data_IF_494872707087
#
_entry.id   IF_494872707087
#
_cell.length_a   1.000
_cell.length_b   1.000
_cell.length_c   1.000
_cell.angle_alpha   90.00
_cell.angle_beta   90.00
_cell.angle_gamma   90.00
#
_symmetry.space_group_name_H-M   'P 1'
#
loop_
_entity.id
_entity.type
_entity.pdbx_description
1 polymer ?
#
# COMPACT_ATOMS: atom_id res chain seq x y z
N UNK A 1 7.48 21.25 1.52
CA UNK A 1 8.00 19.87 2.30
C UNK A 1 6.39 19.37 3.16
N UNK A 2 5.76 18.35 2.98
CA UNK A 2 4.61 17.68 3.62
C UNK A 2 5.28 17.16 4.81
N UNK A 3 5.96 18.02 5.84
CA UNK A 3 6.71 17.54 7.04
C UNK A 3 5.81 17.25 8.22
N UNK A 4 4.67 16.36 8.09
CA UNK A 4 3.79 16.13 8.79
C UNK A 4 3.51 15.54 9.83
N UNK A 5 3.72 15.61 11.38
CA UNK A 5 3.97 15.03 12.32
C UNK A 5 3.35 13.38 12.23
N UNK A 6 2.88 13.03 11.71
CA UNK A 6 2.33 11.52 11.09
C UNK A 6 3.55 11.13 10.19
N UNK A 7 4.19 11.86 9.49
CA UNK A 7 5.00 11.41 8.16
C UNK A 7 6.33 11.51 8.78
N UNK A 8 6.50 12.29 10.23
CA UNK A 8 7.54 12.23 10.57
C UNK A 8 7.71 10.75 11.71
N UNK A 9 6.45 10.51 12.09
CA UNK A 9 6.42 9.02 13.16
C UNK A 9 6.22 8.17 11.83
N UNK A 10 6.22 7.91 10.88
CA UNK A 10 6.12 7.11 10.20
C UNK A 10 7.85 6.72 9.48
N UNK A 11 8.05 7.33 9.30
CA UNK A 11 9.62 7.17 9.11
C UNK A 11 10.87 6.91 10.22
N UNK A 12 10.36 7.19 11.57
CA UNK A 12 10.97 7.55 12.38
C UNK A 12 10.52 5.71 12.90
N UNK A 13 9.32 5.36 13.02
CA UNK A 13 8.90 4.09 12.87
C UNK A 13 9.48 2.73 11.98
N UNK A 14 10.01 3.15 10.81
CA UNK A 14 10.54 2.34 9.92
C UNK A 14 12.05 2.38 10.23
N UNK A 15 12.63 3.63 10.98
CA UNK A 15 14.06 3.50 11.33
C UNK A 15 13.90 2.40 12.23
N UNK A 16 12.70 2.29 13.16
CA UNK A 16 13.18 1.47 14.63
C UNK A 16 12.72 0.54 14.55
N UNK A 17 11.96 -0.51 13.25
CA UNK A 17 11.29 -1.48 13.43
C UNK A 17 11.16 -1.65 11.90
N UNK A 18 11.01 -2.96 11.58
CA UNK A 18 10.32 -3.78 10.71
C UNK A 18 9.12 -3.59 9.75
N UNK A 19 8.89 -2.90 8.61
CA UNK A 19 7.45 -3.09 8.28
C UNK A 19 7.06 -4.75 8.65
N UNK A 20 5.89 -5.33 9.37
CA UNK A 20 5.30 -6.74 9.25
C UNK A 20 4.48 -6.68 8.14
N UNK A 21 3.51 -6.12 8.13
CA UNK A 21 2.93 -6.36 6.80
C UNK A 21 1.85 -4.83 6.27
N UNK A 22 1.55 -5.28 4.73
CA UNK A 22 0.81 -4.45 4.43
C UNK A 22 -0.63 -4.90 4.25
N UNK A 23 -1.69 -4.12 4.69
CA UNK A 23 -3.38 -4.36 4.53
C UNK A 23 -3.68 -3.58 3.50
N UNK A 24 -4.43 -4.55 2.66
CA UNK A 24 -5.41 -3.80 1.68
C UNK A 24 -6.84 -4.09 1.99
N UNK A 25 -7.57 -3.57 2.39
CA UNK A 25 -9.24 -3.55 2.71
C UNK A 25 -10.08 -3.25 1.38
N UNK A 26 -10.93 -4.21 1.44
CA UNK A 26 -12.12 -4.11 0.23
C UNK A 26 -13.60 -5.37 1.23
N UNK A 27 -14.11 -4.82 -0.30
CA UNK A 27 -15.44 -6.39 -0.11
C UNK A 27 -14.80 -7.63 -0.50
N UNK A 28 -15.85 -8.36 0.36
CA UNK A 28 -16.13 -9.93 0.07
C UNK A 28 -17.22 -9.76 -0.90
N UNK A 29 -16.86 -9.82 -1.96
CA UNK A 29 -18.62 -10.08 -2.77
C UNK A 29 -18.20 -11.27 -3.11
N UNK A 30 -19.64 -11.79 -3.19
CA UNK A 30 -20.33 -13.29 -3.63
C UNK A 30 -20.59 -13.13 -5.22
N UNK A 31 -19.76 -13.99 -5.91
CA UNK A 31 -20.75 -14.55 -7.42
C UNK A 31 -20.97 -13.13 -8.41
N UNK A 32 -20.40 -12.20 -8.33
CA UNK A 32 -20.71 -11.17 -9.70
C UNK A 32 -19.50 -10.55 -10.02
N UNK A 33 -18.02 -10.79 -9.81
CA UNK A 33 -17.29 -10.21 -10.24
C UNK A 33 -16.08 -10.24 -10.92
N UNK A 34 -16.07 -12.00 -11.22
CA UNK A 34 -15.73 -12.78 -12.43
C UNK A 34 -16.25 -13.37 -13.47
N UNK A 35 -15.91 -12.71 -14.61
CA UNK A 35 -16.53 -14.09 -16.13
C UNK A 35 -17.05 -14.93 -15.51
N UNK A 36 -18.38 -15.28 -15.73
CA UNK A 36 -19.15 -16.81 -15.29
C UNK A 36 -18.58 -18.03 -15.97
N UNK A 37 -17.87 -17.97 -16.47
CA UNK A 37 -17.78 -18.66 -17.82
C UNK A 37 -15.84 -19.01 -17.15
N UNK A 38 -15.16 -18.43 -16.32
CA UNK A 38 -14.12 -18.49 -15.81
C UNK A 38 -14.25 -19.34 -14.18
N UNK A 39 -15.49 -19.47 -13.58
CA UNK A 39 -15.92 -20.18 -12.55
C UNK A 39 -16.07 -21.43 -12.43
N UNK A 40 -15.37 -22.44 -11.55
CA UNK A 40 -15.90 -23.49 -11.08
C UNK A 40 -17.72 -23.61 -11.08
N UNK A 41 -17.77 -25.44 -11.44
CA UNK A 41 -18.87 -25.09 -11.11
C UNK A 41 -19.00 -25.95 -10.31
N UNK A 42 -20.54 -25.18 -9.33
CA UNK A 42 -21.25 -25.65 -8.52
C UNK A 42 -20.83 -25.05 -6.80
N UNK A 43 -20.41 -24.21 -6.94
CA UNK A 43 -20.08 -23.80 -5.46
C UNK A 43 -20.38 -22.33 -4.86
N UNK A 44 -20.66 -21.63 -3.51
CA UNK A 44 -20.63 -20.33 -3.22
C UNK A 44 -19.31 -19.88 -3.32
N UNK A 45 -18.24 -19.33 -4.11
CA UNK A 45 -17.23 -19.01 -3.83
C UNK A 45 -17.50 -16.94 -3.76
N UNK A 46 -16.21 -16.80 -2.95
CA UNK A 46 -16.35 -15.47 -2.46
C UNK A 46 -14.68 -14.98 -2.98
N UNK A 47 -14.83 -13.28 -3.25
CA UNK A 47 -13.99 -12.89 -4.03
C UNK A 47 -13.56 -11.58 -3.14
N UNK A 48 -12.48 -11.22 -2.95
CA UNK A 48 -12.28 -10.03 -2.36
C UNK A 48 -12.08 -8.80 -3.35
N UNK A 49 -12.74 -8.08 -3.11
CA UNK A 49 -12.72 -6.90 -4.46
C UNK A 49 -12.34 -5.35 -3.50
N UNK A 50 -11.03 -5.18 -3.73
CA UNK A 50 -10.06 -3.42 -3.49
C UNK A 50 -11.04 -2.73 -4.57
N UNK A 51 -12.54 -2.05 -4.36
CA UNK A 51 -12.85 -0.94 -5.01
C UNK A 51 -12.66 0.72 -4.79
N UNK A 52 -11.85 0.44 -3.21
CA UNK A 52 -11.37 1.47 -2.92
C UNK A 52 -10.40 1.36 -1.86
N UNK A 53 -9.09 1.83 -2.27
CA UNK A 53 -7.91 1.29 -1.95
C UNK A 53 -7.49 2.18 -0.30
N UNK A 54 -7.98 1.69 0.95
CA UNK A 54 -6.85 2.16 1.96
C UNK A 54 -6.18 0.91 2.50
N UNK A 55 -4.84 1.56 2.35
CA UNK A 55 -3.59 0.80 2.82
C UNK A 55 -3.18 0.94 4.07
N UNK A 56 -3.16 -0.52 4.55
CA UNK A 56 -2.22 -0.12 6.39
C UNK A 56 -1.46 -0.79 6.09
N UNK A 57 -0.21 0.27 6.91
CA UNK A 57 1.04 -0.51 6.84
C UNK A 57 1.44 -0.71 8.45
N UNK A 58 1.66 -1.84 8.80
CA UNK A 58 1.98 -2.04 10.50
C UNK A 58 3.47 -2.26 10.03
N UNK A 59 3.96 -1.08 11.36
CA UNK A 59 5.78 -1.25 11.73
C UNK A 59 5.70 -1.45 12.77
N UNK A 60 6.00 -2.19 13.66
CA UNK A 60 6.45 -2.54 15.12
C UNK A 60 5.04 -2.53 15.53
N UNK A 61 4.67 -1.63 16.49
CA UNK A 61 3.35 -1.62 17.33
C UNK A 61 2.81 -0.30 16.96
N UNK A 62 3.04 0.45 15.57
CA UNK A 62 2.07 1.37 14.79
C UNK A 62 1.72 0.78 13.64
N UNK A 63 0.55 1.10 13.77
CA UNK A 63 -0.40 1.31 12.48
C UNK A 63 -0.63 2.31 11.77
N UNK A 64 -0.34 2.34 10.35
CA UNK A 64 -0.39 3.93 9.57
C UNK A 64 -1.57 3.68 8.32
N UNK A 65 -2.05 4.43 8.31
CA UNK A 65 -3.13 4.18 6.99
C UNK A 65 -2.63 5.51 5.63
N UNK A 66 -2.72 5.07 4.68
CA UNK A 66 -2.11 5.10 3.73
C UNK A 66 -3.40 5.67 2.95
N UNK A 67 -3.86 6.65 2.30
CA UNK A 67 -4.85 7.37 1.92
C UNK A 67 -4.97 8.36 0.49
N UNK A 68 -5.31 7.99 -0.75
CA UNK A 68 -5.49 9.01 -1.71
C UNK A 68 -6.00 10.09 -1.64
N UNK A 69 -5.05 11.11 -1.16
CA UNK A 69 -5.89 12.50 -1.22
C UNK A 69 -5.77 13.56 -2.75
N UNK A 70 -6.41 15.14 -2.49
CA UNK A 70 -6.16 15.32 -3.99
C UNK A 70 -6.21 14.97 -5.23
N UNK A 71 -7.46 14.22 -5.89
CA UNK A 71 -7.87 13.24 -6.62
C UNK A 71 -7.01 12.29 -7.35
N UNK A 72 -5.90 11.44 -6.43
CA UNK A 72 -5.44 10.62 -7.01
C UNK A 72 -3.97 10.88 -6.96
N UNK A 73 -3.43 12.13 -6.49
CA UNK A 73 -2.32 12.65 -6.86
C UNK A 73 -0.74 12.44 -5.54
N UNK A 74 -1.90 12.03 -4.67
CA UNK A 74 -0.79 12.22 -3.47
C UNK A 74 -1.34 10.66 -2.43
N UNK A 75 -0.49 10.62 -1.65
CA UNK A 75 -0.09 9.80 -0.21
C UNK A 75 -0.90 10.28 0.81
N UNK A 76 -1.82 10.66 1.58
CA UNK A 76 -1.58 11.10 3.03
C UNK A 76 -1.27 9.93 3.70
N UNK A 77 -0.64 10.16 5.00
CA UNK A 77 -0.30 9.16 6.22
C UNK A 77 -1.22 9.40 6.84
N UNK A 78 -1.28 8.82 8.13
CA UNK A 78 -2.23 9.05 9.39
C UNK A 78 -2.11 7.77 10.08
N UNK A 79 -1.54 7.84 11.69
CA UNK A 79 -1.80 6.89 12.20
C UNK A 79 -3.18 6.55 12.60
N UNK A 80 -3.31 4.90 13.02
CA UNK A 80 -4.48 4.24 12.92
C UNK A 80 -4.72 3.39 14.35
N UNK A 81 -5.28 3.62 14.86
CA UNK A 81 -5.61 2.24 15.94
C UNK A 81 -5.84 0.88 15.66
N UNK A 82 -6.76 0.87 14.65
CA UNK A 82 -7.02 -0.51 13.84
C UNK A 82 -7.59 -0.55 12.27
N UNK A 83 -7.37 -1.43 11.70
CA UNK A 83 -7.97 -1.75 10.53
C UNK A 83 -9.57 -1.67 10.26
N UNK A 84 -10.01 -0.75 10.13
CA UNK A 84 -11.38 -0.38 9.79
C UNK A 84 -12.47 -0.09 8.62
N UNK A 85 -13.69 -0.37 8.57
CA UNK A 85 -14.27 0.26 6.80
C UNK A 85 -14.22 1.52 7.12
N UNK A 86 -13.55 2.07 6.06
CA UNK A 86 -13.87 3.88 5.78
C UNK A 86 -14.98 3.50 4.66
N UNK A 87 -15.52 3.12 3.74
CA UNK A 87 -16.37 2.99 2.74
C UNK A 87 -17.45 2.95 3.07
N UNK A 88 -19.00 3.24 2.50
CA UNK A 88 -20.54 2.95 2.61
C UNK A 88 -19.94 1.24 2.20
N UNK A 89 -20.78 0.53 3.08
CA UNK A 89 -21.14 -1.19 2.46
C UNK A 89 -22.64 -1.09 2.59
N UNK A 90 -22.83 -2.10 1.17
CA UNK A 90 -24.41 -2.22 1.17
C UNK A 90 -24.43 -3.06 2.07
N UNK A 91 -25.57 -4.29 2.80
CA UNK A 91 -26.11 -5.01 3.34
C UNK A 91 -25.66 -6.05 3.29
N UNK A 92 -25.50 -6.53 1.71
CA UNK A 92 -25.31 -7.20 1.24
C UNK A 92 -23.16 -7.99 1.55
N UNK A 93 -22.58 -6.65 1.42
CA UNK A 93 -21.26 -6.36 1.16
C UNK A 93 -20.55 -7.32 2.80
N UNK A 94 -19.63 -7.59 2.72
CA UNK A 94 -18.86 -8.40 4.02
C UNK A 94 -17.53 -7.20 4.00
N UNK A 95 -17.11 -6.64 4.32
CA UNK A 95 -15.63 -6.09 5.03
C UNK A 95 -14.35 -7.24 5.22
N UNK A 96 -13.76 -7.16 4.38
CA UNK A 96 -12.36 -7.70 4.76
C UNK A 96 -11.33 -6.86 4.18
N UNK A 97 -9.52 -7.69 4.78
CA UNK A 97 -8.43 -7.28 4.46
C UNK A 97 -7.74 -8.63 4.06
N UNK A 98 -6.70 -8.14 3.17
CA UNK A 98 -5.56 -9.04 2.52
C UNK A 98 -4.26 -8.24 3.22
N UNK A 99 -3.82 -9.01 3.25
CA UNK A 99 -2.08 -8.87 3.19
C UNK A 99 -1.36 -9.50 1.81
N UNK A 100 -0.53 -7.90 1.62
CA UNK A 100 -0.43 -7.64 0.67
C UNK A 100 1.34 -8.72 0.71
N UNK A 101 2.16 -8.31 1.79
CA UNK A 101 3.29 -8.88 1.62
C UNK A 101 3.14 -10.40 1.93
N UNK A 102 2.14 -11.12 2.68
CA UNK A 102 1.80 -12.55 2.39
C UNK A 102 1.40 -13.00 0.97
N UNK A 103 0.72 -12.40 0.31
CA UNK A 103 0.39 -12.77 -0.55
C UNK A 103 1.11 -12.71 -1.83
N UNK A 104 1.91 -11.47 -1.97
CA UNK A 104 3.22 -11.30 -3.28
C UNK A 104 4.06 -12.44 -2.95
N UNK A 105 4.55 -12.96 -1.74
CA UNK A 105 5.92 -13.72 -1.55
C UNK A 105 5.49 -14.72 -1.26
N UNK A 106 4.55 -15.43 -1.29
CA UNK A 106 4.25 -16.61 -1.54
C UNK A 106 5.09 -18.19 -1.84
N UNK A 107 6.61 -17.45 -2.48
CA UNK A 107 7.36 -18.59 -2.63
C UNK A 107 7.78 -19.42 -2.03
N UNK A 108 7.85 -20.39 -1.11
CA UNK A 108 8.34 -21.20 -0.42
C UNK A 108 9.57 -20.98 0.74
N UNK A 109 10.09 -19.87 0.54
CA UNK A 109 11.52 -19.87 1.05
C UNK A 109 11.57 -18.22 1.78
N UNK A 110 11.20 -18.16 3.12
CA UNK A 110 11.39 -17.58 4.19
C UNK A 110 10.49 -16.13 3.82
N UNK A 111 10.10 -15.85 5.44
CA UNK A 111 9.55 -14.86 5.13
C UNK A 111 10.37 -13.73 4.81
N UNK A 112 9.53 -12.84 3.72
CA UNK A 112 10.04 -11.64 3.08
C UNK A 112 9.83 -11.03 4.14
N UNK A 113 11.15 -10.02 4.46
CA UNK A 113 11.71 -8.99 5.46
C UNK A 113 11.07 -7.68 4.34
N UNK A 114 10.67 -6.96 5.08
CA UNK A 114 11.11 -5.39 4.45
C UNK A 114 12.01 -5.11 4.74
N UNK A 115 13.10 -4.38 4.38
CA UNK A 115 14.32 -4.26 4.88
C UNK A 115 14.42 -2.44 4.29
N UNK A 116 13.90 -1.79 3.51
CA UNK A 116 13.89 -0.78 3.23
C UNK A 116 12.80 0.23 2.60
N UNK A 117 12.71 1.38 2.70
CA UNK A 117 11.39 1.94 2.44
C UNK A 117 12.06 3.26 1.54
N UNK A 118 11.65 3.31 0.14
CA UNK A 118 11.60 4.21 -1.21
C UNK A 118 10.34 4.84 -0.41
N UNK A 119 10.51 6.76 -0.52
CA UNK A 119 9.56 7.80 -0.75
C UNK A 119 9.91 8.84 -1.66
N UNK A 120 8.69 8.76 -2.50
CA UNK A 120 8.49 9.53 -3.88
C UNK A 120 8.15 10.73 -3.55
N UNK A 121 9.07 11.41 -2.76
CA UNK A 121 8.20 13.06 -2.69
C UNK A 121 8.78 13.79 -3.98
N UNK A 122 7.73 14.97 -3.48
CA UNK A 122 7.05 15.98 -5.14
C UNK A 122 8.71 17.21 -4.58
N UNK A 123 9.20 17.23 -5.72
CA UNK A 123 10.43 18.04 -5.77
C UNK A 123 10.20 19.44 -5.21
N UNK A 124 9.47 20.44 -6.21
CA UNK A 124 8.96 21.52 -5.86
C UNK A 124 7.52 21.52 -5.38
N UNK A 125 6.94 21.15 -3.94
CA UNK A 125 5.81 21.02 -3.54
C UNK A 125 4.65 22.23 -3.78
N UNK A 126 3.85 21.98 -4.74
CA UNK A 126 2.63 22.90 -4.60
C UNK A 126 1.78 22.64 -3.22
N UNK A 127 1.13 23.51 -3.01
CA UNK A 127 0.25 23.33 -1.77
C UNK A 127 -0.56 21.82 -2.09
N UNK A 128 -0.79 21.38 -2.98
CA UNK A 128 -1.19 20.09 -3.20
C UNK A 128 -0.33 18.92 -3.86
N UNK A 129 0.90 19.13 -3.45
CA UNK A 129 2.01 17.93 -3.82
C UNK A 129 2.67 17.88 -2.73
N UNK A 130 2.31 16.11 -3.04
CA UNK A 130 2.71 15.26 -1.59
C UNK A 130 3.96 14.10 -1.96
N UNK A 131 3.57 12.86 -1.17
CA UNK A 131 4.23 11.92 -1.57
C UNK A 131 3.63 11.03 -3.14
N UNK A 132 4.00 10.94 -4.10
CA UNK A 132 3.35 10.68 -5.53
C UNK A 132 3.47 8.86 -5.17
N UNK A 133 4.91 8.46 -4.81
CA UNK A 133 4.76 6.74 -4.56
C UNK A 133 5.50 6.48 -2.81
N UNK A 134 5.03 5.67 -2.82
CA UNK A 134 5.96 4.51 -1.87
C UNK A 134 6.34 3.29 -1.95
N UNK A 135 8.13 2.94 -2.19
CA UNK A 135 8.27 1.86 -2.31
C UNK A 135 8.63 0.62 -1.31
N UNK A 136 9.02 -0.75 -1.23
CA UNK A 136 9.20 -1.26 -0.09
C UNK A 136 9.86 -2.30 -1.11
N UNK A 137 11.18 -1.71 -0.13
CA UNK A 137 12.29 -3.23 -0.67
C UNK A 137 12.39 -4.90 0.46
N UNK A 138 11.57 -5.59 -0.18
CA UNK A 138 11.45 -7.12 0.26
C UNK A 138 12.70 -7.75 -0.22
N UNK A 139 13.95 -7.64 0.78
CA UNK A 139 15.36 -8.80 0.29
C UNK A 139 15.68 -8.68 -1.36
N UNK A 140 14.79 -9.45 -2.15
CA UNK A 140 14.66 -9.57 -3.93
C UNK A 140 13.84 -9.11 -4.50
N UNK A 141 12.74 -8.85 -3.46
CA UNK A 141 11.33 -8.61 -4.04
C UNK A 141 11.44 -6.52 -3.76
N UNK A 142 10.26 -6.14 -4.74
CA UNK A 142 10.17 -4.87 -4.25
C UNK A 142 8.51 -4.47 -4.45
N UNK A 143 7.91 -4.00 -3.66
CA UNK A 143 5.92 -3.79 -3.77
C UNK A 143 6.35 -2.40 -4.23
N UNK A 144 5.96 -1.99 -4.87
CA UNK A 144 5.54 -0.46 -5.50
C UNK A 144 3.76 0.39 -4.94
N UNK A 145 3.78 1.43 -4.45
CA UNK A 145 2.24 1.73 -4.31
C UNK A 145 2.14 2.92 -4.57
N UNK A 146 1.78 3.44 -5.64
CA UNK A 146 1.55 4.97 -6.45
C UNK A 146 0.46 5.23 -6.17
N UNK A 147 0.22 6.62 -5.75
CA UNK A 147 -0.96 7.26 -5.64
C UNK A 147 -1.87 7.76 -6.71
N UNK A 148 -1.11 7.47 -7.77
CA UNK A 148 -1.54 7.47 -9.70
C UNK A 148 -2.26 6.93 -10.73
N UNK A 149 -3.81 7.59 -10.81
CA UNK A 149 -4.17 6.93 -12.23
C UNK A 149 -5.59 5.83 -11.31
N UNK A 150 -6.85 5.90 -12.34
CA UNK A 150 -8.46 5.83 -12.56
C UNK A 150 -8.22 4.92 -11.27
N UNK A 151 -8.95 5.05 -10.12
CA UNK A 151 -9.65 3.85 -8.77
C UNK A 151 -8.64 4.38 -7.50
N UNK A 152 -7.53 4.70 -7.61
CA UNK A 152 -7.17 5.20 -6.19
C UNK A 152 -6.00 4.53 -6.15
N UNK A 153 -5.06 3.70 -5.21
CA UNK A 153 -3.92 3.25 -4.90
C UNK A 153 -3.45 2.23 -5.80
N UNK A 154 -2.33 1.75 -6.88
CA UNK A 154 -1.67 0.67 -7.54
C UNK A 154 -1.09 0.53 -6.28
N UNK A 155 -1.09 -1.41 -6.41
CA UNK A 155 0.18 -2.06 -6.24
C UNK A 155 0.54 -2.53 -7.13
N UNK A 156 2.03 -2.82 -7.32
CA UNK A 156 2.79 -3.44 -8.38
C UNK A 156 4.05 -4.11 -7.83
N UNK A 157 5.46 -4.38 -8.84
CA UNK A 157 6.44 -4.60 -8.07
C UNK A 157 7.45 -3.63 -8.77
N UNK A 158 9.19 -3.85 -9.23
CA UNK A 158 9.60 -3.12 -9.51
C UNK A 158 9.70 -2.46 -11.29
N UNK A 159 9.13 -3.19 -11.51
CA UNK A 159 8.93 -3.00 -12.86
C UNK A 159 7.66 -2.08 -13.01
N UNK A 160 6.59 -1.96 -12.56
CA UNK A 160 5.38 -0.38 -11.92
C UNK A 160 6.31 0.49 -11.56
N UNK A 161 7.18 0.47 -10.39
CA UNK A 161 8.05 1.32 -9.96
C UNK A 161 9.16 2.12 -11.85
N UNK A 162 9.76 1.15 -12.59
CA UNK A 162 10.19 1.62 -13.39
C UNK A 162 9.74 2.56 -14.37
N UNK A 163 8.73 2.12 -14.76
CA UNK A 163 7.75 2.96 -15.85
C UNK A 163 7.53 4.04 -14.83
N UNK A 164 6.85 3.89 -13.42
CA UNK A 164 6.04 5.26 -12.55
C UNK A 164 7.44 6.29 -12.98
N UNK A 165 8.82 5.81 -13.20
CA UNK A 165 9.88 6.74 -12.77
C UNK A 165 10.32 6.96 -14.22
N UNK A 166 9.75 6.67 -15.08
CA UNK A 166 10.02 7.22 -16.48
C UNK A 166 8.63 7.96 -16.73
N UNK A 167 7.94 8.41 -16.70
CA UNK A 167 7.22 9.29 -16.81
C UNK A 167 6.73 10.28 -15.83
N UNK A 168 7.40 10.06 -14.26
CA UNK A 168 7.06 10.98 -13.12
C UNK A 168 8.40 11.71 -12.73
N UNK A 169 9.41 10.71 -12.93
CA UNK A 169 10.49 10.46 -12.14
C UNK A 169 11.27 12.15 -12.11
N UNK A 170 10.85 13.01 -13.08
CA UNK A 170 11.51 14.37 -12.84
C UNK A 170 11.01 15.23 -12.10
N UNK A 171 9.80 14.95 -11.59
CA UNK A 171 8.72 15.86 -10.46
C UNK A 171 9.05 14.97 -9.27
N UNK A 172 9.68 14.20 -8.64
CA UNK A 172 10.32 13.49 -7.63
C UNK A 172 11.32 13.31 -7.08
N UNK A 173 11.68 13.31 -6.03
CA UNK A 173 12.69 13.10 -5.77
C UNK A 173 12.77 11.71 -4.60
N UNK A 174 13.51 10.81 -4.45
CA UNK A 174 13.48 9.73 -3.68
C UNK A 174 14.22 9.38 -2.40
N UNK A 175 13.67 9.42 -1.25
CA UNK A 175 14.11 9.40 0.12
C UNK A 175 14.13 7.99 0.46
N UNK A 176 15.39 7.64 0.70
CA UNK A 176 15.10 5.76 0.73
C UNK A 176 15.74 5.73 2.25
N UNK A 177 14.66 4.91 3.05
CA UNK A 177 15.33 5.09 4.30
C UNK A 177 15.47 3.24 4.82
N UNK A 178 16.64 2.95 5.40
CA UNK A 178 16.72 1.34 5.62
C UNK A 178 16.27 0.93 7.08
N UNK A 179 15.44 -0.15 7.14
CA UNK A 179 15.65 -1.00 8.39
C UNK A 179 16.66 -1.04 8.83
N UNK A 180 16.44 -0.56 10.00
CA UNK A 180 17.90 -1.31 11.38
C UNK A 180 17.19 -2.59 11.78
N UNK A 181 17.92 -3.40 11.07
CA UNK A 181 17.40 -4.44 11.10
C UNK A 181 17.87 -5.42 12.59
N UNK A 182 19.03 -4.39 12.90
CA UNK A 182 19.98 -4.65 14.73
C UNK A 182 18.48 -4.71 15.77
N UNK A 183 17.21 -4.66 15.44
CA UNK A 183 16.42 -4.48 16.29
C UNK A 183 15.40 -6.02 16.10
N UNK A 184 15.82 -6.98 16.25
CA UNK A 184 14.73 -8.15 15.80
C UNK A 184 15.26 -8.92 17.02
#
# INVERSE_FOLDING_TARGET
MMDTAAFKAFVAAVERAAIQDIYVTGFIDRGNGVPTDLLPSGSDWLQFTSVWNWLYVRVGNYLFLLETVAQYARLAIERAERIECKFPVEPEDTFGFSSVIRSVLQSGADQAVVVGIDLFCAVNPGPDEGIGAMGLACGKDYIFIDALDYNGIHVGGARSRDLWLEYFGNRYAVKSVSVNSAIA
#
